data_IF_896338065809
#
_entry.id   IF_896338065809
#
_cell.length_a   1.000
_cell.length_b   1.000
_cell.length_c   1.000
_cell.angle_alpha   90.00
_cell.angle_beta   90.00
_cell.angle_gamma   90.00
#
_symmetry.space_group_name_H-M   'P 1'
#
loop_
_entity.id
_entity.type
_entity.pdbx_description
1 polymer ?
#
# COMPACT_ATOMS: atom_id res chain seq x y z
N UNK A 1 24.87 -3.30 20.43
CA UNK A 1 25.63 -2.42 20.12
C UNK A 1 24.74 -1.61 18.90
N UNK A 2 23.85 -2.52 18.68
CA UNK A 2 23.07 -2.06 16.98
C UNK A 2 22.12 -0.83 17.14
N UNK A 3 21.69 -0.58 18.48
CA UNK A 3 20.65 1.05 18.29
C UNK A 3 21.36 2.28 18.95
N UNK A 4 22.50 1.93 19.55
CA UNK A 4 22.96 2.48 20.48
C UNK A 4 24.13 3.53 20.11
N UNK A 5 24.72 3.15 19.14
CA UNK A 5 25.91 3.11 18.33
C UNK A 5 25.68 3.21 16.87
N UNK A 6 24.50 3.00 16.11
CA UNK A 6 23.99 3.51 14.95
C UNK A 6 24.13 4.59 14.52
N UNK A 7 25.25 4.53 13.16
CA UNK A 7 25.69 5.54 12.30
C UNK A 7 23.90 5.88 11.63
N UNK A 8 24.37 7.47 11.99
CA UNK A 8 23.04 8.39 12.21
C UNK A 8 22.73 8.75 10.73
N UNK A 9 21.94 8.41 9.96
CA UNK A 9 21.00 8.10 8.23
C UNK A 9 20.32 9.61 7.82
N UNK A 10 19.80 10.07 9.04
CA UNK A 10 19.02 10.86 8.80
C UNK A 10 18.94 11.82 7.80
N UNK A 11 20.35 12.80 7.50
CA UNK A 11 20.94 13.51 6.98
C UNK A 11 20.90 13.34 4.91
N UNK A 12 21.42 11.48 5.60
CA UNK A 12 21.27 11.18 3.86
C UNK A 12 19.69 10.68 3.69
N UNK A 13 18.59 10.62 4.12
CA UNK A 13 17.82 10.32 4.05
C UNK A 13 16.65 11.65 3.33
N UNK A 14 17.13 12.52 4.36
CA UNK A 14 16.23 13.72 3.74
C UNK A 14 16.85 14.33 2.54
N UNK A 15 18.50 14.45 2.36
CA UNK A 15 19.05 14.57 0.66
C UNK A 15 18.01 13.89 -0.37
N UNK A 16 18.34 12.62 0.13
CA UNK A 16 17.62 11.35 -0.97
C UNK A 16 16.19 11.77 -1.08
N UNK A 17 15.49 11.68 -0.01
CA UNK A 17 13.69 11.80 -0.60
C UNK A 17 13.66 13.41 -0.99
N UNK A 18 14.18 14.33 -0.43
CA UNK A 18 13.82 15.56 -1.02
C UNK A 18 14.28 16.13 -2.38
N UNK A 19 15.99 15.11 -3.22
CA UNK A 19 15.93 15.04 -4.10
C UNK A 19 14.56 14.87 -5.16
N UNK A 20 14.39 13.60 -4.87
CA UNK A 20 13.44 13.03 -5.71
C UNK A 20 11.79 13.20 -5.52
N UNK A 21 11.39 14.07 -4.49
CA UNK A 21 10.52 14.89 -4.07
C UNK A 21 10.55 16.17 -5.08
N UNK A 22 11.66 16.81 -5.44
CA UNK A 22 11.78 17.95 -6.22
C UNK A 22 11.85 17.26 -7.72
N UNK A 23 11.94 16.38 -8.12
CA UNK A 23 11.72 15.83 -9.05
C UNK A 23 10.20 15.29 -9.56
N UNK A 24 9.20 15.53 -8.55
CA UNK A 24 7.86 15.22 -8.89
C UNK A 24 7.61 13.50 -8.13
N UNK A 25 8.56 12.94 -7.79
CA UNK A 25 8.12 11.83 -7.05
C UNK A 25 7.41 11.67 -6.01
N UNK A 26 6.45 11.12 -6.17
CA UNK A 26 4.82 11.09 -4.53
C UNK A 26 6.03 10.27 -3.77
N UNK A 27 6.16 11.25 -2.29
CA UNK A 27 6.56 10.30 -1.29
C UNK A 27 6.30 9.08 -0.76
N UNK A 28 5.52 8.42 -1.43
CA UNK A 28 5.47 7.02 -1.46
C UNK A 28 5.98 5.86 -1.86
N UNK A 29 6.36 6.77 -3.29
CA UNK A 29 7.21 5.86 -4.30
C UNK A 29 8.42 5.90 -4.49
N UNK A 30 9.03 6.75 -3.72
CA UNK A 30 10.60 7.29 -3.66
C UNK A 30 11.46 6.08 -3.35
N UNK A 31 10.93 5.55 -2.28
CA UNK A 31 12.35 4.45 -1.91
C UNK A 31 12.14 3.59 -2.49
N UNK A 32 13.64 2.66 -2.88
CA UNK A 32 13.39 1.31 -3.61
C UNK A 32 12.66 0.44 -3.58
N UNK A 33 12.57 0.16 -2.14
CA UNK A 33 11.38 -0.65 -1.42
C UNK A 33 10.00 -0.81 -1.24
N UNK A 34 9.84 1.05 -1.71
CA UNK A 34 8.24 1.47 -2.30
C UNK A 34 7.43 0.06 -2.27
N UNK A 35 8.06 -0.36 -4.06
CA UNK A 35 7.28 -1.19 -5.02
C UNK A 35 6.88 -2.89 -4.04
N UNK A 36 7.66 -2.89 -3.27
CA UNK A 36 7.38 -4.27 -2.74
C UNK A 36 6.28 -3.72 -1.83
N UNK A 37 5.93 -3.12 -1.11
CA UNK A 37 5.14 -2.32 -0.20
C UNK A 37 3.67 -2.10 -0.76
N UNK A 38 3.79 -1.25 -1.59
CA UNK A 38 2.64 -0.46 -2.44
C UNK A 38 2.12 -1.79 -3.30
N UNK A 39 2.80 -2.43 -3.94
CA UNK A 39 2.27 -3.73 -4.54
C UNK A 39 0.69 -4.63 -4.25
N UNK A 40 1.28 -5.30 -3.20
CA UNK A 40 0.38 -5.76 -2.70
C UNK A 40 -0.74 -4.82 -1.99
N UNK A 41 -0.11 -4.01 -0.97
CA UNK A 41 -1.27 -3.24 -0.24
C UNK A 41 -2.36 -2.83 -1.38
N UNK A 42 -2.04 -2.32 -2.60
CA UNK A 42 -2.83 -1.41 -3.85
C UNK A 42 -3.77 -2.78 -4.02
N UNK A 43 -2.95 -4.18 -4.06
CA UNK A 43 -3.59 -4.97 -4.62
C UNK A 43 -4.94 -5.65 -3.40
N UNK A 44 -4.78 -5.32 -2.97
CA UNK A 44 -5.84 -6.03 -1.19
C UNK A 44 -6.69 -4.70 -1.28
N UNK A 45 -6.13 -3.42 -1.47
CA UNK A 45 -7.50 -2.23 -0.99
C UNK A 45 -8.50 -2.40 -2.47
N UNK A 46 -7.60 -2.42 -3.69
CA UNK A 46 -9.23 -2.39 -4.27
C UNK A 46 -9.28 -3.83 -4.50
N UNK A 47 -8.91 -4.96 -4.26
CA UNK A 47 -9.63 -6.31 -4.09
C UNK A 47 -10.35 -6.70 -3.39
N UNK A 48 -10.20 -5.99 -1.85
CA UNK A 48 -11.22 -6.00 -0.64
C UNK A 48 -12.83 -5.44 -1.19
N UNK A 49 -12.34 -3.75 -1.78
CA UNK A 49 -13.45 -2.92 -2.53
C UNK A 49 -14.48 -3.38 -3.23
N UNK A 50 -13.56 -4.01 -4.18
CA UNK A 50 -14.32 -4.67 -5.00
C UNK A 50 -15.40 -6.17 -4.45
N UNK A 51 -14.64 -6.89 -3.74
CA UNK A 51 -15.61 -7.79 -2.88
C UNK A 51 -16.49 -7.32 -2.61
N UNK A 52 -15.76 -6.33 -1.53
CA UNK A 52 -17.22 -5.97 -0.40
C UNK A 52 -18.56 -4.86 -1.62
N UNK A 53 -18.08 -4.54 -2.59
CA UNK A 53 -19.27 -4.54 -3.36
C UNK A 53 -20.02 -5.63 -4.50
N UNK A 54 -19.61 -6.58 -4.56
CA UNK A 54 -19.56 -7.61 -4.88
C UNK A 54 -20.66 -8.16 -3.99
N UNK A 55 -20.34 -8.50 -2.79
CA UNK A 55 -21.13 -8.72 -1.68
C UNK A 55 -22.05 -7.98 -1.15
N UNK A 56 -22.15 -6.72 -1.45
CA UNK A 56 -23.21 -5.97 -1.23
C UNK A 56 -24.20 -5.68 -2.48
N UNK A 57 -23.79 -6.10 -3.27
CA UNK A 57 -24.77 -5.72 -4.50
C UNK A 57 -25.82 -7.49 -4.50
N UNK A 58 -25.07 -8.11 -4.34
CA UNK A 58 -25.30 -9.42 -4.36
C UNK A 58 -26.56 -9.44 -3.28
N UNK A 59 -26.12 -9.06 -1.71
CA UNK A 59 -27.40 -8.84 -0.22
C UNK A 59 -28.35 -7.93 -1.16
N UNK A 60 -28.24 -6.94 -1.66
CA UNK A 60 -29.45 -6.29 -2.12
C UNK A 60 -30.36 -7.30 -3.05
N UNK A 61 -29.65 -8.15 -4.27
CA UNK A 61 -30.53 -9.31 -4.73
C UNK A 61 -30.75 -9.90 -4.04
N UNK A 62 -30.83 -10.15 -2.71
CA UNK A 62 -31.50 -11.22 -1.88
C UNK A 62 -30.42 -12.52 -2.07
N UNK A 63 -29.09 -12.30 -2.15
CA UNK A 63 -27.96 -13.99 -2.32
C UNK A 63 -27.15 -13.40 -0.92
N UNK A 64 -27.31 -14.27 -0.45
CA UNK A 64 -26.55 -14.72 1.21
C UNK A 64 -25.53 -14.89 1.32
N UNK A 65 -24.53 -15.63 0.11
CA UNK A 65 -23.50 -15.90 0.13
C UNK A 65 -22.88 -15.21 -1.22
N UNK A 66 -21.26 -15.13 -0.89
CA UNK A 66 -20.38 -14.66 -1.78
C UNK A 66 -20.31 -15.88 -2.69
N UNK A 67 -20.63 -17.36 -2.79
CA UNK A 67 -20.67 -18.27 -3.26
C UNK A 67 -21.92 -18.53 -3.69
N UNK A 68 -21.96 -19.53 -4.95
CA UNK A 68 -23.73 -19.42 -5.64
C UNK A 68 -24.00 -20.68 -4.64
N UNK A 69 -25.45 -20.73 -4.62
CA UNK A 69 -26.09 -21.89 -4.23
C UNK A 69 -25.02 -23.37 -4.75
N UNK A 70 -24.73 -24.32 -3.80
CA UNK A 70 -24.48 -25.35 -4.05
C UNK A 70 -25.33 -26.16 -4.68
#
# INVERSE_FOLDING_TARGET
MGLVDAKNKVPELQKFYQTAYKEHTRLWKINPRSRLYMTPYVILLWGTLGASFYGAGRKVLGYNTYFGKE
#
